data_IF_449118208574
#
_entry.id   IF_449118208574
#
_cell.length_a   1.000
_cell.length_b   1.000
_cell.length_c   1.000
_cell.angle_alpha   90.00
_cell.angle_beta   90.00
_cell.angle_gamma   90.00
#
_symmetry.space_group_name_H-M   'P 1'
#
loop_
_entity.id
_entity.type
_entity.pdbx_description
1 polymer ?
#
# COMPACT_ATOMS: atom_id res chain seq x y z
N UNK A 1 35.54 4.89 11.59
CA UNK A 1 33.79 4.54 11.71
C UNK A 1 33.02 4.97 12.09
N UNK A 2 32.89 5.80 13.44
CA UNK A 2 31.78 7.20 13.52
C UNK A 2 31.12 7.65 12.73
N UNK A 3 32.14 8.20 11.92
CA UNK A 3 31.75 9.23 10.65
C UNK A 3 30.60 8.28 9.60
N UNK A 4 31.21 7.02 9.70
CA UNK A 4 30.22 6.13 8.49
C UNK A 4 28.89 5.63 9.05
N UNK A 5 29.02 5.12 10.22
CA UNK A 5 27.84 4.91 10.88
C UNK A 5 26.71 6.14 10.84
N UNK A 6 27.17 6.95 11.36
CA UNK A 6 26.36 8.76 11.48
C UNK A 6 25.81 9.09 10.17
N UNK A 7 26.64 9.11 9.17
CA UNK A 7 26.28 8.97 7.75
C UNK A 7 25.12 8.07 6.92
N UNK A 8 25.47 6.93 7.41
CA UNK A 8 25.12 5.82 7.29
C UNK A 8 23.24 5.55 7.37
N UNK A 9 23.34 5.93 9.18
CA UNK A 9 21.56 6.29 9.86
C UNK A 9 21.20 7.58 9.58
N UNK A 10 21.97 8.78 9.15
CA UNK A 10 21.33 9.34 8.60
C UNK A 10 20.78 9.35 7.36
N UNK A 11 21.36 8.84 6.48
CA UNK A 11 20.59 8.76 5.02
C UNK A 11 19.66 7.27 4.88
N UNK A 12 19.46 6.30 5.94
CA UNK A 12 18.60 5.74 6.31
C UNK A 12 17.33 6.47 6.64
N UNK A 13 17.83 7.37 7.36
CA UNK A 13 16.25 8.02 8.15
C UNK A 13 15.58 8.71 7.04
N UNK A 14 16.36 9.73 6.42
CA UNK A 14 15.92 10.92 5.98
C UNK A 14 15.35 10.00 4.33
N UNK A 15 15.72 9.00 3.50
CA UNK A 15 15.52 8.07 2.73
C UNK A 15 14.36 7.05 2.99
N UNK A 16 14.16 6.68 3.99
CA UNK A 16 12.98 5.85 4.57
C UNK A 16 11.43 6.99 4.87
N UNK A 17 12.08 8.16 5.16
CA UNK A 17 11.13 9.39 4.99
C UNK A 17 10.59 10.04 3.25
N UNK A 18 11.31 9.25 2.79
CA UNK A 18 10.67 9.65 0.81
C UNK A 18 9.42 8.94 0.71
N UNK A 19 8.22 10.01 0.34
CA UNK A 19 7.49 9.42 0.02
C UNK A 19 7.63 8.18 -0.56
N UNK A 20 8.11 7.69 -1.64
CA UNK A 20 8.15 6.89 -2.06
C UNK A 20 8.10 5.22 -1.36
N UNK A 21 9.00 5.58 -0.33
CA UNK A 21 9.20 4.08 0.65
C UNK A 21 8.18 3.87 1.27
N UNK A 22 7.46 4.75 2.20
CA UNK A 22 6.17 4.69 3.02
C UNK A 22 4.04 4.56 2.57
N UNK A 23 4.47 5.51 1.60
CA UNK A 23 3.33 5.92 1.09
C UNK A 23 2.41 4.60 0.18
N UNK A 24 3.12 3.66 -0.30
CA UNK A 24 2.47 2.59 -0.87
C UNK A 24 1.92 1.62 0.11
N UNK A 25 2.61 1.33 0.90
CA UNK A 25 2.17 0.71 2.70
C UNK A 25 0.88 1.14 3.55
N UNK A 26 1.21 2.82 3.62
CA UNK A 26 -0.16 3.42 4.44
C UNK A 26 -1.23 3.37 3.69
N UNK A 27 -1.13 3.47 2.11
CA UNK A 27 -2.11 3.66 1.25
C UNK A 27 -2.50 2.18 0.95
N UNK A 28 -1.97 1.44 0.90
CA UNK A 28 -2.55 -0.05 1.38
C UNK A 28 -3.41 -0.51 2.63
N UNK A 29 -2.86 -0.32 3.75
CA UNK A 29 -3.26 0.20 4.93
C UNK A 29 -4.86 0.66 5.05
N UNK A 30 -4.45 1.91 4.81
CA UNK A 30 -6.05 2.29 4.50
C UNK A 30 -6.81 1.89 3.59
N UNK A 31 -6.65 1.75 2.26
CA UNK A 31 -7.87 0.85 1.43
C UNK A 31 -8.54 -0.57 1.97
N UNK A 32 -7.54 -1.23 2.94
CA UNK A 32 -8.06 -2.60 3.75
C UNK A 32 -8.08 -2.46 5.35
N UNK A 33 -8.53 -1.26 5.64
CA UNK A 33 -8.07 -0.78 7.54
C UNK A 33 -7.49 -1.73 7.97
N UNK A 34 -6.27 -1.81 7.78
CA UNK A 34 -4.84 -2.35 8.63
C UNK A 34 -4.88 -1.73 9.65
N UNK A 35 -4.45 -2.64 10.99
CA UNK A 35 -4.05 -1.83 12.32
C UNK A 35 -2.73 -1.27 11.49
N UNK A 36 -2.10 -0.37 12.63
CA UNK A 36 -1.09 0.39 12.38
C UNK A 36 0.57 -0.99 12.63
N UNK A 37 -0.10 -1.93 13.37
CA UNK A 37 1.17 -3.02 13.72
C UNK A 37 0.90 -3.45 12.14
N UNK A 38 0.22 -4.16 11.71
CA UNK A 38 0.05 -4.61 10.14
C UNK A 38 0.64 -4.20 9.74
N UNK A 39 0.76 -2.80 9.00
CA UNK A 39 1.46 -1.77 8.31
C UNK A 39 2.39 -2.14 8.44
N UNK A 40 3.34 -1.62 9.86
CA UNK A 40 4.64 -1.78 10.41
C UNK A 40 5.31 -3.00 10.12
N UNK A 41 4.71 -4.01 10.61
CA UNK A 41 5.17 -5.50 10.18
C UNK A 41 5.38 -5.84 8.80
N UNK A 42 4.41 -5.74 7.54
CA UNK A 42 4.45 -5.65 6.52
C UNK A 42 5.95 -4.75 5.66
N UNK A 43 5.98 -3.41 6.31
CA UNK A 43 6.98 -2.63 5.97
C UNK A 43 8.25 -3.05 6.59
N UNK A 44 8.59 -3.48 8.02
CA UNK A 44 9.66 -4.04 7.97
C UNK A 44 9.77 -5.07 7.61
N UNK A 45 9.50 -6.09 7.23
CA UNK A 45 10.02 -7.47 6.11
C UNK A 45 10.14 -6.62 4.89
N UNK A 46 9.98 -5.53 4.07
CA UNK A 46 9.99 -4.93 3.30
C UNK A 46 11.17 -4.96 3.20
N UNK A 47 11.56 -3.80 4.30
CA UNK A 47 12.73 -3.34 4.41
C UNK A 47 13.90 -4.08 4.74
N UNK A 48 13.68 -5.85 5.41
CA UNK A 48 15.03 -6.60 5.32
C UNK A 48 15.14 -6.74 3.99
N UNK A 49 13.87 -7.34 3.59
CA UNK A 49 14.27 -8.12 2.39
C UNK A 49 15.09 -6.67 0.76
N UNK A 50 13.93 -5.66 0.94
CA UNK A 50 15.14 -4.54 0.24
C UNK A 50 17.02 -4.29 0.84
N UNK A 51 16.78 -4.50 1.79
CA UNK A 51 18.66 -4.44 2.41
C UNK A 51 19.18 -5.71 2.16
N UNK A 52 18.62 -6.98 2.31
CA UNK A 52 19.10 -7.86 1.75
C UNK A 52 19.85 -8.17 0.09
N UNK A 53 18.60 -7.57 -0.36
CA UNK A 53 18.61 -7.90 -1.83
C UNK A 53 20.00 -6.96 -1.92
N UNK A 54 19.88 -5.78 -1.67
CA UNK A 54 21.22 -4.82 -1.64
C UNK A 54 22.68 -5.56 -1.16
N UNK A 55 22.23 -5.64 -0.10
CA UNK A 55 24.16 -6.72 0.05
C UNK A 55 23.99 -7.50 -0.54
N UNK A 56 23.65 -8.40 -1.06
CA UNK A 56 23.16 -9.64 -1.84
C UNK A 56 24.12 -9.03 -3.57
N UNK A 57 23.32 -8.22 -4.09
CA UNK A 57 24.51 -7.84 -5.03
C UNK A 57 25.51 -6.80 -4.95
N UNK A 58 25.77 -6.37 -3.89
CA UNK A 58 27.34 -5.98 -3.75
C UNK A 58 28.35 -6.83 -3.34
N UNK A 59 27.92 -8.18 -3.07
CA UNK A 59 28.73 -9.11 -2.68
C UNK A 59 28.95 -9.95 -4.06
N UNK A 60 27.97 -10.10 -5.26
CA UNK A 60 27.80 -10.36 -6.38
C UNK A 60 29.14 -9.90 -7.39
N UNK A 61 28.95 -8.07 -6.87
CA UNK A 61 29.76 -7.15 -7.41
C UNK A 61 30.90 -7.38 -7.30
N UNK A 62 31.55 -8.10 -5.98
CA UNK A 62 32.75 -8.12 -5.57
C UNK A 62 33.03 -9.23 -6.29
N UNK A 63 32.89 -10.28 -6.64
CA UNK A 63 33.12 -11.39 -6.99
C UNK A 63 33.07 -11.32 -8.62
N UNK A 64 33.43 -10.28 -8.80
CA UNK A 64 33.39 -9.94 -10.46
C UNK A 64 32.90 -10.14 -11.17
N UNK A 65 31.30 -10.33 -11.11
CA UNK A 65 30.05 -10.62 -11.84
C UNK A 65 29.72 -9.03 -12.53
N UNK A 66 29.40 -9.25 -13.55
CA UNK A 66 29.28 -7.63 -14.42
C UNK A 66 27.79 -8.11 -14.15
N UNK A 67 26.88 -7.12 -13.81
CA UNK A 67 25.13 -6.84 -13.32
C UNK A 67 24.77 -5.72 -14.14
N UNK A 68 25.29 -5.19 -14.95
CA UNK A 68 25.53 -3.90 -15.88
C UNK A 68 24.09 -4.04 -16.46
N UNK A 69 24.14 -5.21 -17.54
CA UNK A 69 23.52 -5.49 -18.94
C UNK A 69 22.29 -5.84 -17.86
N UNK A 70 22.02 -6.33 -16.24
CA UNK A 70 21.04 -6.73 -16.05
C UNK A 70 19.87 -5.55 -15.47
N UNK A 71 20.81 -4.71 -14.60
CA UNK A 71 20.77 -3.83 -13.98
C UNK A 71 19.84 -2.62 -15.28
N UNK A 72 20.53 -2.67 -16.43
CA UNK A 72 20.10 -1.85 -17.57
C UNK A 72 18.46 -2.39 -17.77
N UNK A 73 18.57 -3.94 -17.74
CA UNK A 73 17.04 -3.78 -17.95
C UNK A 73 15.85 -4.10 -16.80
N UNK A 74 16.24 -4.17 -15.57
CA UNK A 74 15.32 -3.89 -14.49
C UNK A 74 15.08 -2.05 -14.78
N UNK A 75 16.07 -1.18 -14.80
CA UNK A 75 15.56 0.00 -15.26
C UNK A 75 14.36 0.41 -16.24
N UNK A 76 14.92 -0.09 -17.13
CA UNK A 76 13.37 0.12 -18.44
C UNK A 76 12.75 -0.80 -18.10
N UNK A 77 12.21 -1.64 -17.65
CA UNK A 77 11.45 -2.53 -17.05
C UNK A 77 10.60 -2.11 -16.01
N UNK A 78 11.57 -1.58 -14.90
CA UNK A 78 10.66 -1.33 -13.47
C UNK A 78 9.23 -0.38 -13.62
N UNK A 79 9.00 0.58 -14.52
CA UNK A 79 8.10 1.34 -15.01
C UNK A 79 6.81 0.62 -15.88
N UNK A 80 7.19 -0.31 -16.53
CA UNK A 80 6.10 -1.08 -16.89
C UNK A 80 5.87 -1.71 -15.96
N UNK A 81 6.47 -2.35 -15.43
CA UNK A 81 5.89 -3.45 -13.69
C UNK A 81 4.95 -2.44 -13.19
N UNK A 82 5.69 -1.23 -12.95
CA UNK A 82 4.80 -0.47 -11.81
C UNK A 82 3.35 -0.57 -12.35
N UNK A 83 3.35 0.25 -13.62
CA UNK A 83 1.90 -0.29 -14.57
C UNK A 83 1.45 -1.32 -14.19
N UNK A 84 1.50 -2.17 -14.97
CA UNK A 84 1.20 -3.38 -14.75
C UNK A 84 0.95 -4.02 -13.55
N UNK A 85 1.09 -4.07 -12.42
CA UNK A 85 0.79 -4.23 -10.99
C UNK A 85 -0.28 -3.25 -10.72
N UNK A 86 0.17 -2.31 -10.86
CA UNK A 86 -1.26 -1.08 -10.41
C UNK A 86 -2.42 -1.71 -11.43
N UNK A 87 -2.38 -2.09 -12.91
CA UNK A 87 -3.80 -2.33 -13.75
C UNK A 87 -4.10 -4.02 -12.73
N UNK A 88 -3.20 -4.62 -12.91
CA UNK A 88 -3.27 -6.18 -12.26
C UNK A 88 -4.43 -5.78 -11.09
N UNK A 89 -3.82 -5.09 -10.26
CA UNK A 89 -4.44 -4.43 -8.75
C UNK A 89 -6.38 -4.07 -8.98
N UNK A 90 -6.00 -3.26 -9.81
CA UNK A 90 -7.51 -2.29 -10.47
C UNK A 90 -8.02 -3.28 -11.32
N UNK A 91 -8.17 -4.22 -11.74
CA UNK A 91 -9.04 -5.09 -12.71
C UNK A 91 -9.27 -6.16 -11.29
N UNK A 92 -8.44 -6.94 -10.23
CA UNK A 92 -8.62 -7.64 -9.34
C UNK A 92 -10.02 -6.99 -8.71
N UNK A 93 -9.54 -6.01 -8.13
CA UNK A 93 -10.15 -5.11 -7.50
C UNK A 93 -12.08 -5.00 -8.09
N UNK A 94 -11.94 -4.45 -9.39
CA UNK A 94 -13.65 -4.54 -10.19
C UNK A 94 -14.17 -5.78 -9.99
N UNK A 95 -13.39 -7.22 -10.62
CA UNK A 95 -13.85 -8.50 -10.90
C UNK A 95 -14.32 -8.97 -8.95
N UNK A 96 -13.47 -8.66 -8.01
CA UNK A 96 -13.95 -8.90 -6.73
C UNK A 96 -15.06 -8.20 -6.41
N UNK A 97 -15.89 -7.50 -7.06
CA UNK A 97 -17.54 -6.65 -6.42
C UNK A 97 -17.24 -6.30 -5.12
N UNK A 98 -17.01 -4.71 -5.25
CA UNK A 98 -17.75 -4.08 -3.99
C UNK A 98 -19.28 -4.28 -3.71
N UNK A 99 -19.34 -5.19 -2.52
CA UNK A 99 -20.59 -5.48 -2.26
C UNK A 99 -20.85 -3.78 -1.10
N UNK A 100 -21.66 -3.08 -2.02
CA UNK A 100 -22.23 -1.71 -1.30
C UNK A 100 -23.16 -2.30 -0.50
N UNK A 101 -23.11 -2.80 0.69
CA UNK A 101 -24.35 -2.98 1.52
C UNK A 101 -25.39 -2.03 1.67
N UNK A 102 -25.87 -1.34 0.92
CA UNK A 102 -27.04 -0.81 0.43
C UNK A 102 -28.68 -0.31 2.16
N UNK A 103 -28.17 -1.68 3.42
CA UNK A 103 -29.14 -1.76 3.80
C UNK A 103 -29.10 -0.40 5.13
N UNK A 104 -28.68 0.76 5.19
CA UNK A 104 -28.85 1.99 6.03
C UNK A 104 -29.81 2.96 5.13
N UNK A 105 -29.83 3.27 4.31
CA UNK A 105 -30.51 4.13 3.84
C UNK A 105 -32.19 3.83 3.14
N UNK A 106 -32.40 2.44 2.86
CA UNK A 106 -33.49 1.84 2.86
C UNK A 106 -34.25 1.61 4.23
N UNK A 107 -33.14 1.23 5.66
CA UNK A 107 -33.83 1.14 6.70
C UNK A 107 -34.45 2.46 7.01
N UNK A 108 -33.71 3.28 6.86
CA UNK A 108 -34.28 4.94 7.27
C UNK A 108 -35.68 5.16 6.44
N UNK A 109 -35.72 4.83 5.15
CA UNK A 109 -37.30 5.53 4.42
C UNK A 109 -38.34 4.49 4.94
N UNK A 110 -37.97 3.54 5.44
CA UNK A 110 -39.27 2.29 5.68
C UNK A 110 -39.21 2.80 7.12
N UNK A 111 -38.32 3.32 7.98
CA UNK A 111 -38.51 4.05 9.49
C UNK A 111 -39.64 5.05 9.20
N UNK A 112 -38.86 6.28 8.38
CA UNK A 112 -39.73 6.93 8.25
C UNK A 112 -41.28 7.04 7.47
N UNK A 113 -41.42 6.10 6.80
CA UNK A 113 -42.67 5.63 6.35
C UNK A 113 -43.43 5.21 7.64
N UNK A 114 -42.78 4.46 8.37
CA UNK A 114 -43.72 3.41 9.41
C UNK A 114 -43.93 4.85 10.60
N UNK A 115 -43.37 6.06 10.52
CA UNK A 115 -43.55 7.29 11.41
C UNK A 115 -44.71 7.95 10.97
N UNK A 116 -44.36 8.15 9.57
CA UNK A 116 -45.75 9.15 9.22
C UNK A 116 -46.96 8.08 9.48
N UNK A 117 -46.84 7.12 8.62
CA UNK A 117 -48.55 6.32 8.82
C UNK A 117 -48.84 6.24 10.34
N UNK A 118 -48.15 6.58 11.13
CA UNK A 118 -48.53 6.38 12.74
C UNK A 118 -49.49 7.64 13.09
N UNK A 119 -49.11 8.83 12.54
CA UNK A 119 -49.51 9.89 13.08
C UNK A 119 -50.92 9.77 12.50
N UNK A 120 -52.33 9.68 13.54
CA UNK A 120 -53.62 10.18 12.82
C UNK A 120 -53.41 11.17 12.25
N UNK A 121 -54.26 11.18 11.14
CA UNK A 121 -54.76 12.53 10.50
C UNK A 121 -55.62 13.26 11.89
N UNK A 122 -55.26 14.18 12.63
CA UNK A 122 -56.19 14.72 13.45
C UNK A 122 -57.46 15.91 12.35
N UNK A 123 -58.45 14.63 12.28
CA UNK A 123 -59.53 16.11 12.30
C UNK A 123 -59.46 16.99 13.03
N UNK A 124 -59.87 18.43 12.45
CA UNK A 124 -59.81 19.58 13.10
C UNK A 124 -59.98 20.78 11.77
#
# INVERSE_FOLDING_TARGET
MELLMFASVSIAIIHSLAPDHYFPFVALGKLKNWSVKRVLAFSGVAGVFHVSSSIALGLILINGINLIGVAESIEELSPLMLVFIGLLYAIISVIRGHSHTHSTSTAMMLQENKQESSHPLGLR
#
